data_IF_766132026454
#
_entry.id   IF_766132026454
#
_cell.length_a   1.000
_cell.length_b   1.000
_cell.length_c   1.000
_cell.angle_alpha   90.00
_cell.angle_beta   90.00
_cell.angle_gamma   90.00
#
_symmetry.space_group_name_H-M   'P 1'
#
loop_
_entity.id
_entity.type
_entity.pdbx_description
1 polymer ?
#
# COMPACT_ATOMS: atom_id res chain seq x y z
N UNK A 1 0.11 33.50 -2.91
CA UNK A 1 1.18 32.81 -3.75
C UNK A 1 1.35 31.18 -3.62
N UNK A 2 1.41 30.54 -4.98
CA UNK A 2 1.17 28.70 -4.88
C UNK A 2 2.56 28.55 -4.15
N UNK A 3 2.94 28.24 -3.25
CA UNK A 3 4.08 27.61 -2.71
C UNK A 3 4.59 26.17 -3.67
N UNK A 4 5.73 26.23 -4.08
CA UNK A 4 5.95 25.52 -5.48
C UNK A 4 5.85 23.96 -4.95
N UNK A 5 5.16 23.29 -5.37
CA UNK A 5 4.90 21.92 -4.54
C UNK A 5 6.41 21.46 -4.80
N UNK A 6 6.71 20.33 -4.14
CA UNK A 6 7.51 19.23 -4.46
C UNK A 6 7.32 18.43 -5.42
N UNK A 7 8.43 17.77 -6.18
CA UNK A 7 7.98 16.64 -7.32
C UNK A 7 7.25 15.68 -6.73
N UNK A 8 6.02 15.04 -7.49
CA UNK A 8 5.00 14.73 -6.95
C UNK A 8 3.88 14.42 -6.04
N UNK A 9 4.03 15.75 -5.31
CA UNK A 9 3.93 16.24 -4.09
C UNK A 9 2.04 16.60 -4.39
N UNK A 10 1.03 15.46 -3.62
CA UNK A 10 -0.42 16.24 -4.16
C UNK A 10 -1.33 17.32 -3.52
N UNK A 11 -1.39 18.22 -4.16
CA UNK A 11 -2.54 19.21 -3.44
C UNK A 11 -3.16 19.33 -2.54
N UNK A 12 -3.00 19.91 -1.38
CA UNK A 12 -3.63 19.41 -0.11
C UNK A 12 -5.75 19.16 -0.45
N UNK A 13 -5.73 20.41 -1.44
CA UNK A 13 -7.42 20.48 -2.11
C UNK A 13 -7.57 19.27 -2.58
N UNK A 14 -6.97 18.47 -2.90
CA UNK A 14 -7.07 17.00 -3.87
C UNK A 14 -6.93 16.01 -3.45
N UNK A 15 -6.43 15.80 -2.46
CA UNK A 15 -5.78 14.78 -1.13
C UNK A 15 -7.42 14.86 -0.34
N UNK A 16 -7.91 15.85 0.22
CA UNK A 16 -9.21 15.89 0.83
C UNK A 16 -10.19 15.42 -0.02
N UNK A 17 -10.23 15.63 -1.26
CA UNK A 17 -11.48 15.23 -1.95
C UNK A 17 -11.01 13.96 -2.24
N UNK A 18 -10.14 13.21 -2.82
CA UNK A 18 -9.84 11.57 -2.78
C UNK A 18 -10.03 11.29 -1.31
N UNK A 19 -9.99 11.59 0.04
CA UNK A 19 -10.27 11.23 0.75
C UNK A 19 -11.67 10.81 0.83
N UNK A 20 -12.45 11.89 0.80
CA UNK A 20 -14.18 11.71 0.85
C UNK A 20 -14.50 10.72 -0.11
N UNK A 21 -14.34 10.90 -1.19
CA UNK A 21 -14.51 9.78 -2.51
C UNK A 21 -14.10 8.53 -2.10
N UNK A 22 -13.32 8.33 -1.38
CA UNK A 22 -12.82 6.88 -0.43
C UNK A 22 -13.85 6.66 0.42
N UNK A 23 -14.47 7.45 1.22
CA UNK A 23 -15.13 7.20 2.15
C UNK A 23 -16.74 6.86 2.28
N UNK A 24 -17.52 7.70 0.64
CA UNK A 24 -18.32 6.98 -0.06
C UNK A 24 -18.36 5.77 -0.83
N UNK A 25 -17.33 5.64 -1.55
CA UNK A 25 -16.82 3.93 -1.90
C UNK A 25 -16.84 3.09 -0.81
N UNK A 26 -16.65 3.43 -0.06
CA UNK A 26 -16.07 2.61 1.33
C UNK A 26 -17.31 2.02 1.82
N UNK A 27 -18.59 2.63 1.91
CA UNK A 27 -19.80 2.28 2.37
C UNK A 27 -20.25 1.22 1.23
N UNK A 28 -19.97 1.29 -0.15
CA UNK A 28 -21.03 0.81 -1.10
C UNK A 28 -19.95 -0.68 -1.14
N UNK A 29 -18.81 -0.74 -1.70
CA UNK A 29 -18.01 -1.65 -2.15
C UNK A 29 -16.75 -2.01 -1.32
N UNK A 30 -16.86 -1.26 -0.21
CA UNK A 30 -15.06 -1.67 0.88
C UNK A 30 -15.71 -2.42 1.81
N UNK A 31 -15.75 -3.61 1.95
CA UNK A 31 -16.59 -4.72 3.10
C UNK A 31 -15.18 -4.89 3.64
N UNK A 32 -14.35 -4.31 4.40
CA UNK A 32 -13.21 -4.73 5.09
C UNK A 32 -12.99 -4.34 6.39
N UNK A 33 -12.35 -4.63 7.47
CA UNK A 33 -12.15 -3.69 8.41
C UNK A 33 -10.46 -2.90 8.00
N UNK A 34 -10.29 -2.00 8.21
CA UNK A 34 -9.14 -1.45 7.51
C UNK A 34 -8.07 -1.40 9.06
N UNK A 35 -7.06 -2.01 9.85
CA UNK A 35 -6.28 -1.89 10.23
C UNK A 35 -4.70 -0.59 9.40
N UNK A 36 -4.11 -0.01 10.72
CA UNK A 36 -3.59 1.03 10.41
C UNK A 36 -2.19 0.59 9.63
N UNK A 37 -1.99 0.89 8.51
CA UNK A 37 -0.79 0.48 7.75
C UNK A 37 0.99 0.97 8.24
N UNK A 38 1.76 0.72 8.65
CA UNK A 38 2.34 1.62 8.84
C UNK A 38 3.90 1.06 8.48
N UNK A 39 4.61 2.12 7.39
CA UNK A 39 6.18 1.63 7.58
C UNK A 39 6.91 2.18 8.24
N UNK A 40 7.88 1.55 8.90
CA UNK A 40 8.90 2.28 9.94
C UNK A 40 10.40 2.28 8.96
N UNK A 41 11.20 3.53 9.62
CA UNK A 41 12.43 3.37 9.06
C UNK A 41 13.34 2.38 9.09
N UNK A 42 13.44 1.54 9.94
CA UNK A 42 14.33 0.55 9.86
C UNK A 42 13.70 -0.80 9.33
N UNK A 43 12.83 -0.88 8.77
CA UNK A 43 12.15 -1.86 8.04
C UNK A 43 12.58 -1.48 6.77
N UNK A 44 12.30 -0.11 6.39
CA UNK A 44 12.42 0.65 4.80
C UNK A 44 13.70 0.35 4.54
N UNK A 45 14.56 0.66 5.42
CA UNK A 45 16.67 0.41 5.46
C UNK A 45 16.61 -0.69 5.00
N UNK A 46 16.22 -1.64 5.43
CA UNK A 46 16.69 -3.23 5.40
C UNK A 46 15.95 -3.72 4.10
N UNK A 47 14.67 -2.97 3.46
CA UNK A 47 14.32 -3.59 2.51
C UNK A 47 14.86 -2.81 1.08
N UNK A 48 15.27 -1.38 1.50
CA UNK A 48 15.78 -0.55 0.66
C UNK A 48 17.39 -1.45 -0.21
N UNK A 49 18.16 -1.75 1.46
CA UNK A 49 19.31 -2.32 1.02
C UNK A 49 20.26 -1.46 0.71
N UNK A 50 21.31 -1.62 0.53
CA UNK A 50 22.71 -0.96 -0.48
C UNK A 50 22.72 -0.16 -1.86
N UNK A 51 21.61 -1.24 -2.11
CA UNK A 51 21.10 -1.38 -4.30
C UNK A 51 20.17 -0.50 -4.19
N UNK A 52 19.43 0.15 -3.51
CA UNK A 52 18.37 1.57 -3.42
C UNK A 52 17.25 0.95 -3.87
N UNK A 53 16.96 -0.33 -3.59
CA UNK A 53 16.14 -0.95 -4.36
C UNK A 53 14.60 -0.55 -4.00
N UNK A 54 13.66 -0.74 -4.23
CA UNK A 54 12.07 0.38 -4.52
C UNK A 54 11.33 -1.16 -3.61
N UNK A 55 10.57 -0.34 -2.38
CA UNK A 55 9.75 -0.90 -1.86
C UNK A 55 7.98 -1.58 -2.64
N UNK A 56 7.77 -2.83 -2.81
CA UNK A 56 6.45 -2.85 -2.83
C UNK A 56 5.56 -3.54 -2.03
N UNK A 57 4.64 -3.14 -1.34
CA UNK A 57 3.33 -3.51 -0.71
C UNK A 57 2.40 -4.03 -1.47
N UNK A 58 2.45 -5.33 -0.73
CA UNK A 58 1.09 -6.20 -1.20
C UNK A 58 -0.19 -6.37 -0.28
N UNK A 59 -1.10 -6.11 -0.59
CA UNK A 59 -2.49 -6.39 0.33
C UNK A 59 -2.83 -7.54 0.19
N UNK A 60 -3.09 -7.68 1.40
CA UNK A 60 -3.77 -8.98 2.19
C UNK A 60 -5.30 -9.05 3.15
N UNK A 61 -5.49 -9.93 3.25
CA UNK A 61 -6.49 -10.05 4.55
C UNK A 61 -5.95 -11.29 5.24
N UNK A 62 -6.20 -10.95 6.80
CA UNK A 62 -6.16 -11.68 7.68
C UNK A 62 -6.89 -13.06 8.04
N UNK A 63 -6.16 -14.49 7.75
CA UNK A 63 -7.00 -15.71 7.49
C UNK A 63 -8.23 -16.18 8.42
N UNK A 64 -8.32 -15.02 9.59
CA UNK A 64 -9.51 -14.92 10.86
C UNK A 64 -10.19 -13.62 10.53
N UNK A 65 -11.62 -14.31 10.07
CA UNK A 65 -12.29 -12.68 9.91
C UNK A 65 -12.13 -11.77 11.17
N UNK A 66 -12.73 -10.91 11.49
CA UNK A 66 -12.94 -9.81 12.32
C UNK A 66 -14.35 -9.62 12.92
N UNK A 67 -15.32 -10.96 13.54
CA UNK A 67 -16.81 -10.73 13.11
C UNK A 67 -17.08 -10.68 11.69
N UNK A 68 -18.01 -9.90 11.15
CA UNK A 68 -18.61 -10.31 9.46
C UNK A 68 -17.45 -10.26 8.79
N UNK A 69 -16.66 -9.76 8.88
CA UNK A 69 -15.63 -8.54 8.31
C UNK A 69 -14.41 -9.49 7.83
N UNK A 70 -13.75 -9.41 6.64
CA UNK A 70 -11.93 -9.62 6.45
C UNK A 70 -10.98 -8.57 7.22
N UNK A 71 -10.56 -8.75 7.84
CA UNK A 71 -9.33 -7.77 8.16
C UNK A 71 -8.21 -7.48 7.28
N UNK A 72 -8.46 -6.39 6.51
CA UNK A 72 -7.17 -6.10 5.65
C UNK A 72 -5.76 -6.05 6.39
N UNK A 73 -4.43 -7.05 5.96
CA UNK A 73 -3.42 -6.41 6.03
C UNK A 73 -2.54 -5.84 5.29
N UNK A 74 -1.19 -5.76 5.21
CA UNK A 74 -0.16 -5.53 4.11
C UNK A 74 1.44 -6.43 4.67
N UNK A 75 2.15 -6.55 3.15
CA UNK A 75 3.26 -6.80 3.32
C UNK A 75 4.29 -6.53 2.69
N UNK A 76 5.34 -5.68 2.74
CA UNK A 76 6.16 -4.98 2.34
C UNK A 76 7.52 -5.85 1.84
N UNK A 77 7.56 -6.03 0.72
CA UNK A 77 8.99 -6.23 0.02
C UNK A 77 10.00 -5.60 -0.46
N UNK A 78 11.39 -6.19 -0.69
CA UNK A 78 11.89 -5.64 -1.78
C UNK A 78 11.56 -5.96 -2.92
N UNK A 79 12.11 -4.77 -4.13
CA UNK A 79 11.89 -5.03 -5.54
C UNK A 79 13.35 -4.41 -5.82
N UNK A 80 13.74 -5.42 -7.29
CA UNK A 80 14.76 -4.51 -7.94
C UNK A 80 14.43 -4.35 -9.42
N UNK A 81 15.50 -3.51 -10.04
CA UNK A 81 14.90 -3.47 -11.70
C UNK A 81 16.28 -4.49 -11.79
N UNK A 82 15.56 -5.44 -12.83
CA UNK A 82 15.25 -6.97 -13.82
C UNK A 82 16.44 -6.39 -15.03
N UNK A 83 17.51 -5.85 -15.42
CA UNK A 83 18.31 -5.74 -16.69
C UNK A 83 17.95 -3.93 -16.62
N UNK A 84 17.96 -3.79 -18.59
CA UNK A 84 17.33 -2.52 -19.17
C UNK A 84 16.26 -2.29 -19.13
N UNK A 85 15.26 -2.92 -18.96
CA UNK A 85 14.04 -2.74 -18.92
C UNK A 85 13.17 -2.16 -17.72
N UNK A 86 11.58 -1.25 -17.56
CA UNK A 86 11.16 -1.46 -16.30
C UNK A 86 10.36 -2.31 -15.95
N UNK A 87 11.44 -3.48 -15.55
CA UNK A 87 10.46 -4.13 -15.00
C UNK A 87 11.07 -4.66 -13.47
N UNK A 88 10.51 -4.37 -12.42
CA UNK A 88 11.07 -4.57 -10.88
C UNK A 88 10.38 -5.62 -10.99
N UNK A 89 11.22 -7.29 -9.61
CA UNK A 89 11.35 -8.15 -9.60
C UNK A 89 11.32 -7.88 -8.55
N UNK A 90 10.35 -9.02 -7.09
CA UNK A 90 10.42 -9.09 -6.04
C UNK A 90 12.10 -9.76 -5.72
N UNK A 91 12.10 -9.70 -4.21
CA UNK A 91 12.80 -10.39 -3.68
C UNK A 91 11.77 -11.26 -2.85
N UNK A 92 12.52 -12.70 -2.69
CA UNK A 92 11.66 -13.99 -2.01
C UNK A 92 11.95 -13.56 -0.11
N UNK A 93 12.87 -12.76 -0.18
CA UNK A 93 13.27 -12.30 1.51
C UNK A 93 14.46 -11.24 1.27
N UNK A 94 13.92 -10.36 2.41
CA UNK A 94 12.81 -10.16 3.75
C UNK A 94 11.35 -9.74 3.38
N UNK A 95 10.32 -10.10 4.08
CA UNK A 95 9.25 -9.76 4.07
C UNK A 95 8.94 -9.46 5.31
N UNK A 96 7.93 -8.30 5.23
CA UNK A 96 7.56 -7.49 6.43
C UNK A 96 6.04 -7.43 6.12
N UNK A 97 5.49 -8.22 7.85
CA UNK A 97 4.02 -7.61 7.78
C UNK A 97 4.13 -6.17 8.20
N UNK A 98 3.25 -5.06 7.94
CA UNK A 98 3.00 -3.65 8.11
C UNK A 98 2.21 -3.82 9.09
N UNK A 99 2.27 -3.50 10.05
CA UNK A 99 1.76 -3.18 11.55
C UNK A 99 1.62 -1.99 12.05
N UNK A 100 1.36 -1.64 13.32
CA UNK A 100 2.06 -0.55 14.21
C UNK A 100 3.24 -1.08 14.14
N UNK A 101 4.02 -2.16 14.21
CA UNK A 101 5.45 -2.54 14.47
C UNK A 101 5.44 -3.82 13.28
N UNK A 102 6.44 -3.07 12.87
CA UNK A 102 6.68 -4.02 11.37
C UNK A 102 7.19 -5.75 11.90
N UNK A 103 6.44 -6.73 11.65
CA UNK A 103 7.05 -7.70 12.26
C UNK A 103 7.57 -8.49 10.57
N UNK A 104 8.42 -9.36 11.42
CA UNK A 104 9.52 -10.15 9.91
C UNK A 104 8.66 -11.53 9.85
N UNK A 105 7.99 -11.71 8.65
CA UNK A 105 8.31 -12.57 7.66
C UNK A 105 8.18 -13.36 6.80
N UNK A 106 9.83 -12.91 6.55
CA UNK A 106 10.44 -14.18 5.47
C UNK A 106 10.33 -15.20 6.24
N UNK A 107 10.62 -16.03 7.03
CA UNK A 107 10.32 -17.57 7.42
C UNK A 107 8.92 -17.79 7.55
N UNK A 108 8.08 -17.24 6.83
CA UNK A 108 6.44 -17.55 6.70
C UNK A 108 5.88 -16.91 5.63
N UNK A 109 6.70 -17.32 4.13
CA UNK A 109 6.31 -16.93 2.92
C UNK A 109 5.34 -17.78 2.93
N UNK A 110 4.58 -18.63 3.19
CA UNK A 110 3.60 -19.63 2.72
C UNK A 110 2.29 -18.90 3.35
N UNK A 111 2.19 -18.02 4.43
CA UNK A 111 1.41 -17.52 4.99
C UNK A 111 0.91 -15.95 4.37
N UNK A 112 1.98 -15.55 4.02
CA UNK A 112 2.13 -14.20 3.24
C UNK A 112 1.62 -14.42 2.05
N UNK A 113 1.38 -15.51 1.35
CA UNK A 113 0.76 -15.83 0.17
C UNK A 113 -0.30 -16.39 0.07
N UNK A 114 -0.90 -17.11 0.84
CA UNK A 114 -2.08 -17.35 1.29
C UNK A 114 -2.91 -16.16 1.82
N UNK A 115 -2.67 -15.60 2.05
CA UNK A 115 -3.44 -13.65 2.97
C UNK A 115 -3.13 -13.43 1.36
N UNK A 116 -2.29 -12.98 0.62
CA UNK A 116 -2.09 -12.21 -0.54
C UNK A 116 -3.47 -13.17 -1.69
N UNK A 117 -3.59 -14.15 -1.84
CA UNK A 117 -4.48 -15.17 -2.16
C UNK A 117 -5.76 -14.88 -2.23
N UNK A 118 -5.87 -15.27 -0.52
CA UNK A 118 -7.45 -14.57 0.10
C UNK A 118 -8.19 -13.17 -0.49
N UNK A 119 -7.29 -11.54 0.15
CA UNK A 119 -7.32 -10.40 -1.08
C UNK A 119 -7.59 -10.54 -2.19
N UNK A 120 -6.96 -11.19 -3.01
CA UNK A 120 -7.32 -11.76 -4.33
C UNK A 120 -8.49 -12.21 -4.74
N UNK A 121 -8.87 -13.32 -4.15
CA UNK A 121 -10.08 -14.02 -4.23
C UNK A 121 -11.23 -12.93 -3.58
N UNK A 122 -11.38 -11.95 -2.85
CA UNK A 122 -11.95 -11.26 -1.90
C UNK A 122 -12.49 -9.80 -3.47
N UNK A 123 -11.15 -9.53 -3.62
CA UNK A 123 -11.45 -8.25 -4.90
C UNK A 123 -12.20 -9.31 -6.30
N UNK A 124 -11.93 -10.39 -6.66
CA UNK A 124 -12.61 -10.96 -7.55
C UNK A 124 -13.96 -11.27 -7.11
N UNK A 125 -14.29 -10.89 -6.17
CA UNK A 125 -15.88 -11.46 -5.78
C UNK A 125 -15.97 -12.68 -5.39
N UNK A 126 -15.18 -13.65 -5.44
CA UNK A 126 -15.30 -15.28 -5.25
C UNK A 126 -15.69 -14.97 -3.87
N UNK A 127 -14.97 -14.67 -2.63
CA UNK A 127 -15.78 -14.19 -1.38
C UNK A 127 -16.41 -12.83 -1.51
N UNK A 128 -17.60 -13.26 -0.49
CA UNK A 128 -18.54 -12.27 0.18
C UNK A 128 -19.57 -11.98 -1.00
N UNK A 129 -20.07 -12.72 -2.03
CA UNK A 129 -20.56 -12.35 -3.13
C UNK A 129 -21.90 -11.51 -3.32
N UNK A 130 -22.67 -11.48 -2.04
CA UNK A 130 -23.95 -11.15 -2.07
C UNK A 130 -23.48 -9.48 -1.03
N UNK A 131 -22.14 -9.07 -1.35
CA UNK A 131 -21.78 -7.98 -0.97
C UNK A 131 -21.79 -6.93 -1.95
N UNK A 132 -22.56 -5.85 -1.59
CA UNK A 132 -22.82 -4.68 -2.83
C UNK A 132 -21.21 -4.28 -3.66
N UNK A 133 -21.28 -3.84 -4.62
CA UNK A 133 -19.80 -3.92 -5.82
C UNK A 133 -18.99 -5.20 -5.71
N UNK A 134 -19.10 -6.46 -5.27
CA UNK A 134 -18.34 -7.74 -5.30
C UNK A 134 -18.46 -7.61 -6.81
N UNK A 135 -18.95 -7.30 -7.59
CA UNK A 135 -18.37 -7.37 -8.90
C UNK A 135 -17.37 -6.34 -9.35
N UNK A 136 -17.16 -5.36 -9.34
CA UNK A 136 -16.34 -4.25 -9.91
C UNK A 136 -15.36 -4.02 -9.24
N UNK A 137 -15.09 -4.84 -7.67
CA UNK A 137 -13.68 -4.52 -6.88
C UNK A 137 -12.31 -4.77 -7.52
N UNK A 138 -12.62 -5.65 -8.59
CA UNK A 138 -10.97 -5.98 -9.45
C UNK A 138 -10.81 -4.71 -10.24
N UNK A 139 -11.58 -3.70 -10.34
CA UNK A 139 -11.58 -2.29 -11.30
C UNK A 139 -10.67 -1.08 -10.39
N UNK A 140 -11.39 -1.39 -8.71
CA UNK A 140 -11.23 -0.35 -7.90
C UNK A 140 -10.16 -0.64 -6.95
N UNK A 141 -9.74 -1.75 -6.85
CA UNK A 141 -8.90 -2.36 -5.57
C UNK A 141 -7.51 -3.39 -6.80
N UNK A 142 -6.22 -2.12 -5.96
CA UNK A 142 -4.96 -2.94 -6.84
C UNK A 142 -4.65 -4.12 -6.05
N UNK A 143 -3.64 -4.56 -6.54
CA UNK A 143 -3.26 -5.96 -5.75
C UNK A 143 -1.56 -5.52 -4.73
N UNK A 144 -1.32 -4.48 -5.48
CA UNK A 144 -0.13 -4.22 -4.56
C UNK A 144 0.37 -2.83 -5.52
N UNK A 145 1.21 -1.87 -4.58
CA UNK A 145 1.68 -0.82 -4.75
C UNK A 145 2.81 -0.75 -4.78
N UNK A 146 3.98 -0.13 -5.81
CA UNK A 146 5.54 -0.05 -5.91
C UNK A 146 5.49 1.52 -5.62
N UNK A 147 6.38 1.39 -3.93
CA UNK A 147 6.87 2.95 -3.99
C UNK A 147 8.13 3.39 -4.58
N UNK A 148 7.86 4.36 -5.02
CA UNK A 148 9.54 5.01 -5.74
C UNK A 148 10.08 5.06 -4.60
N UNK A 149 11.54 5.08 -4.81
CA UNK A 149 12.73 5.33 -4.43
C UNK A 149 13.03 6.74 -3.28
N UNK A 150 12.52 7.50 -4.25
CA UNK A 150 12.46 9.03 -4.13
C UNK A 150 11.91 9.68 -2.88
N UNK A 151 10.17 9.21 -2.57
CA UNK A 151 9.48 9.91 -1.39
C UNK A 151 10.00 8.74 -0.37
N UNK A 152 10.35 7.88 -0.50
CA UNK A 152 10.62 6.74 0.76
C UNK A 152 11.94 7.43 0.85
N UNK A 153 13.02 7.45 0.70
CA UNK A 153 14.00 8.84 0.66
C UNK A 153 13.94 10.17 1.03
N UNK A 154 12.90 10.65 1.13
CA UNK A 154 12.32 11.65 1.40
C UNK A 154 11.64 11.91 2.66
N UNK A 155 11.06 11.34 3.15
CA UNK A 155 10.50 10.82 4.37
C UNK A 155 11.39 10.44 5.35
N UNK A 156 12.17 9.50 4.94
CA UNK A 156 12.76 8.55 6.29
C UNK A 156 14.54 9.25 6.01
N UNK A 157 14.90 9.49 4.43
CA UNK A 157 16.63 9.97 5.19
C UNK A 157 16.45 11.68 4.84
N UNK A 158 15.89 12.38 4.34
CA UNK A 158 15.83 13.93 4.48
C UNK A 158 15.22 14.35 5.51
N UNK A 159 13.58 14.29 6.11
CA UNK A 159 12.91 14.90 6.30
C UNK A 159 13.11 14.08 7.70
N UNK A 160 13.98 12.94 7.63
CA UNK A 160 13.89 11.90 9.66
C UNK A 160 13.09 11.69 10.14
N UNK A 161 12.26 11.10 9.33
CA UNK A 161 11.13 10.60 9.94
C UNK A 161 10.93 9.21 10.48
N UNK A 162 10.21 8.50 11.73
CA UNK A 162 10.37 7.22 12.36
C UNK A 162 9.75 6.44 11.41
N UNK A 163 8.20 6.28 10.80
CA UNK A 163 7.40 5.87 10.25
C UNK A 163 6.42 6.71 9.31
N UNK A 164 6.11 6.00 8.31
CA UNK A 164 5.03 6.53 7.17
C UNK A 164 3.65 5.98 7.48
N UNK A 165 2.58 6.31 7.67
CA UNK A 165 1.00 5.58 7.44
C UNK A 165 0.96 5.71 6.17
N UNK A 166 0.55 4.47 5.59
CA UNK A 166 -0.06 4.43 4.40
C UNK A 166 -1.50 3.74 4.28
N UNK A 167 -2.75 4.98 3.82
CA UNK A 167 -3.53 5.19 3.17
C UNK A 167 -4.05 5.19 2.40
N UNK A 168 -5.84 5.01 1.63
CA UNK A 168 -6.08 4.84 0.61
C UNK A 168 -6.84 6.18 0.11
N UNK A 169 -6.91 6.67 -1.29
CA UNK A 169 -7.53 7.50 -1.83
C UNK A 169 -8.51 7.41 -2.92
N UNK A 170 -9.17 7.80 -3.58
CA UNK A 170 -9.89 7.17 -4.63
C UNK A 170 -9.87 8.51 -5.78
N UNK A 171 -9.78 8.32 -6.77
CA UNK A 171 -9.91 9.12 -8.26
C UNK A 171 -9.99 8.71 -9.82
N UNK A 172 -11.32 7.76 -9.17
CA UNK A 172 -11.62 6.91 -10.16
C UNK A 172 -10.54 5.82 -10.69
N UNK A 173 -9.62 5.71 -10.01
CA UNK A 173 -8.73 4.77 -9.89
C UNK A 173 -8.24 5.23 -8.43
N UNK A 174 -7.63 3.60 -7.79
CA UNK A 174 -6.92 4.00 -6.20
C UNK A 174 -5.71 4.15 -6.34
N UNK A 175 -5.35 5.17 -5.38
CA UNK A 175 -4.11 6.04 -5.22
C UNK A 175 -3.36 5.21 -3.72
N UNK A 176 -2.36 5.44 -3.00
CA UNK A 176 -1.75 5.24 -1.80
C UNK A 176 -1.40 6.62 -1.82
N UNK A 177 -1.70 7.05 -0.18
CA UNK A 177 -0.94 8.07 0.46
C UNK A 177 -0.22 7.37 1.19
N UNK A 178 1.22 8.26 1.03
CA UNK A 178 1.98 8.14 2.56
C UNK A 178 2.75 9.40 2.85
N UNK A 179 1.99 9.34 4.33
CA UNK A 179 2.21 10.25 5.40
C UNK A 179 3.56 10.64 5.92
N UNK A 180 4.35 11.30 5.82
CA UNK A 180 5.47 11.46 6.63
C UNK A 180 5.37 11.73 7.90
N UNK A 181 4.40 11.13 8.41
CA UNK A 181 4.92 11.28 9.96
C UNK A 181 3.31 10.20 10.33
N UNK A 182 3.67 9.73 11.61
CA UNK A 182 1.98 8.82 12.16
C UNK A 182 1.16 9.84 13.03
N UNK A 183 0.12 9.83 11.93
CA UNK A 183 -0.76 10.79 12.96
C UNK A 183 -1.50 10.49 13.73
N UNK A 184 -1.05 11.55 15.06
CA UNK A 184 -1.66 11.65 16.21
C UNK A 184 -3.21 12.11 15.82
N UNK A 185 -4.60 11.95 16.36
CA UNK A 185 -5.83 12.03 16.15
C UNK A 185 -6.06 13.88 16.49
N UNK A 186 -5.22 14.33 16.60
CA UNK A 186 -5.20 15.72 17.16
C UNK A 186 -4.43 16.64 16.53
N UNK A 187 -3.41 16.22 15.49
CA UNK A 187 -2.61 17.50 14.69
C UNK A 187 -2.93 18.02 13.94
N UNK A 188 -3.36 19.37 13.91
CA UNK A 188 -3.81 20.62 12.64
C UNK A 188 -3.04 19.91 10.96
N UNK A 189 -4.25 19.83 10.78
CA UNK A 189 -4.31 19.57 9.12
C UNK A 189 -2.63 19.93 8.09
N UNK A 190 -2.11 21.29 8.41
CA UNK A 190 -1.50 22.21 7.66
C UNK A 190 0.42 21.30 7.30
N UNK A 191 0.77 20.72 8.95
CA UNK A 191 1.74 20.33 8.75
C UNK A 191 2.27 18.81 8.69
N UNK A 192 1.32 18.22 7.56
CA UNK A 192 2.13 16.71 7.14
C UNK A 192 1.88 16.74 6.03
N UNK A 193 2.70 16.03 5.07
CA UNK A 193 3.10 15.80 3.74
C UNK A 193 2.77 14.74 3.33
N UNK A 194 2.37 14.36 2.42
CA UNK A 194 1.78 13.33 1.66
C UNK A 194 1.97 12.80 0.47
N UNK A 195 2.28 11.80 0.24
CA UNK A 195 2.58 11.42 -1.46
C UNK A 195 1.67 10.21 -1.75
N UNK A 196 1.99 10.23 -3.14
CA UNK A 196 0.99 8.81 -3.85
C UNK A 196 1.93 8.58 -5.50
N UNK A 197 2.59 7.46 -4.82
CA UNK A 197 3.34 6.97 -6.40
C UNK A 197 2.94 5.68 -7.14
N UNK A 198 1.42 5.75 -7.00
CA UNK A 198 1.00 4.25 -7.15
C UNK A 198 0.79 4.11 -8.10
N UNK A 199 1.23 3.13 -9.01
CA UNK A 199 0.93 2.52 -10.63
C UNK A 199 0.21 1.34 -10.34
N UNK A 200 -1.48 1.45 -11.23
CA UNK A 200 -2.45 0.14 -10.97
C UNK A 200 -1.47 -1.11 -12.00
N UNK A 201 -1.85 -2.63 -10.89
CA UNK A 201 -1.12 -3.71 -10.92
C UNK A 201 -2.27 -4.64 -11.19
N UNK A 202 -2.67 -5.24 -12.41
CA UNK A 202 -1.93 -5.08 -14.23
C UNK A 202 -2.63 -3.94 -15.00
N UNK A 203 -1.78 -3.45 -15.70
CA UNK A 203 -1.29 -3.74 -16.52
C UNK A 203 0.11 -3.71 -16.32
N UNK A 204 0.82 -2.29 -15.58
CA UNK A 204 2.15 -2.37 -15.00
C UNK A 204 2.94 -3.16 -14.38
N UNK A 205 2.49 -4.93 -14.26
CA UNK A 205 3.36 -5.79 -13.70
C UNK A 205 3.66 -7.38 -14.11
N UNK A 206 4.62 -7.95 -13.94
CA UNK A 206 4.48 -8.72 -14.76
C UNK A 206 3.59 -10.52 -14.43
N UNK A 207 3.22 -11.04 -15.25
CA UNK A 207 2.33 -12.18 -15.33
C UNK A 207 2.70 -13.17 -14.64
N UNK A 208 4.29 -13.64 -14.99
CA UNK A 208 5.02 -14.67 -14.78
C UNK A 208 5.40 -14.77 -13.57
N UNK A 209 5.05 -13.60 -12.60
CA UNK A 209 5.24 -13.59 -10.81
C UNK A 209 4.78 -14.63 -10.26
N UNK A 210 5.02 -15.57 -9.40
CA UNK A 210 4.62 -16.21 -8.75
C UNK A 210 3.49 -15.30 -7.64
N UNK A 211 3.75 -14.17 -7.12
CA UNK A 211 2.52 -13.65 -6.52
C UNK A 211 1.74 -13.08 -7.52
N UNK A 212 1.65 -13.43 -8.99
CA UNK A 212 1.02 -12.74 -9.55
C UNK A 212 -0.34 -14.06 -10.27
N UNK A 213 0.97 -15.45 -9.98
CA UNK A 213 0.31 -16.84 -9.92
C UNK A 213 -1.37 -16.58 -9.97
#
# INVERSE_FOLDING_TARGET
MAAKLKRDQLPNAKAENWKSNFKDEEKISFNLKKSKIVLQKETYKILAGENENRVRIYLGLEPTKNGRKYELCAYAVSAFLLGSGEVYVDYETPVYKLTKINEDFSSRTKDVVDSIKLYRSWREGKLDKSAPGAEVRKYIYPNAYLLTKYELHEIFNIQNKQEAEIDFGISKTMSAMIYTDVQKRNSTPDDVEVFDDTAPCPPFCDERSIYNS
#
